data_IF_144955531288
#
_entry.id   IF_144955531288
#
_cell.length_a   1.000
_cell.length_b   1.000
_cell.length_c   1.000
_cell.angle_alpha   90.00
_cell.angle_beta   90.00
_cell.angle_gamma   90.00
#
_symmetry.space_group_name_H-M   'P 1'
#
loop_
_entity.id
_entity.type
_entity.pdbx_description
1 polymer ?
#
# COMPACT_ATOMS: atom_id res chain seq x y z
N UNK A 1 -32.93 2.46 7.39
CA UNK A 1 -32.76 1.26 7.79
C UNK A 1 -33.94 1.02 8.92
N UNK A 2 -34.13 1.10 10.59
CA UNK A 2 -34.86 0.86 11.13
C UNK A 2 -36.72 1.19 10.12
N UNK A 3 -36.31 2.11 10.01
CA UNK A 3 -38.18 2.26 9.40
C UNK A 3 -38.30 0.96 7.89
N UNK A 4 -37.56 0.38 7.92
CA UNK A 4 -37.46 -0.69 7.18
C UNK A 4 -37.18 -2.02 7.71
N UNK A 5 -37.34 -2.19 9.32
CA UNK A 5 -38.08 -3.10 10.06
C UNK A 5 -36.42 -3.69 10.28
N UNK A 6 -35.50 -3.18 10.23
CA UNK A 6 -33.78 -3.99 10.58
C UNK A 6 -33.78 -3.36 11.85
N UNK A 7 -33.42 -4.53 12.76
CA UNK A 7 -32.70 -5.03 14.29
C UNK A 7 -30.96 -4.61 14.26
N UNK A 8 -31.06 -3.88 15.06
CA UNK A 8 -29.51 -3.60 15.60
C UNK A 8 -29.17 -3.61 16.80
N UNK A 9 -28.17 -4.67 17.18
CA UNK A 9 -28.07 -5.56 18.39
C UNK A 9 -26.21 -5.17 18.60
N UNK A 10 -26.44 -3.83 19.22
CA UNK A 10 -25.29 -3.25 19.46
C UNK A 10 -24.76 -4.20 20.74
N UNK A 11 -23.40 -4.53 20.74
CA UNK A 11 -22.73 -5.19 21.98
C UNK A 11 -22.80 -6.54 21.98
N UNK A 12 -23.45 -7.32 21.18
CA UNK A 12 -23.40 -8.80 21.00
C UNK A 12 -21.95 -9.00 19.67
N UNK A 13 -21.64 -10.51 20.47
CA UNK A 13 -20.45 -11.22 19.93
C UNK A 13 -20.82 -12.02 19.46
N UNK A 14 -20.39 -12.81 18.45
CA UNK A 14 -20.47 -13.74 17.92
C UNK A 14 -20.19 -14.45 18.44
N UNK A 15 -19.98 -15.97 18.81
CA UNK A 15 -18.81 -16.71 19.38
C UNK A 15 -18.48 -17.98 18.61
N UNK A 16 -19.96 -18.24 18.14
CA UNK A 16 -19.87 -19.70 17.10
C UNK A 16 -20.95 -19.75 16.03
N UNK A 17 -20.55 -20.43 15.18
CA UNK A 17 -21.66 -20.18 13.81
C UNK A 17 -21.59 -22.13 13.49
N UNK A 18 -23.21 -22.48 13.48
CA UNK A 18 -23.82 -24.32 13.46
C UNK A 18 -24.24 -24.18 12.69
N UNK A 19 -24.32 -24.13 11.40
CA UNK A 19 -24.97 -24.67 9.94
C UNK A 19 -26.00 -23.10 10.08
N UNK A 20 -27.61 -22.92 10.57
CA UNK A 20 -27.58 -21.43 10.64
C UNK A 20 -28.26 -21.07 11.84
N UNK A 21 -27.42 -21.41 12.89
CA UNK A 21 -27.39 -21.21 14.09
C UNK A 21 -26.50 -20.36 15.15
N UNK A 22 -26.74 -19.22 15.10
CA UNK A 22 -25.53 -18.12 16.06
C UNK A 22 -25.13 -18.49 17.65
N UNK A 23 -24.19 -18.72 17.75
CA UNK A 23 -24.26 -18.72 19.67
C UNK A 23 -23.54 -17.22 19.86
N UNK A 24 -24.20 -16.72 20.73
CA UNK A 24 -24.25 -15.09 20.89
C UNK A 24 -24.06 -14.96 22.26
N UNK A 25 -22.76 -14.21 22.27
CA UNK A 25 -22.96 -13.05 24.28
C UNK A 25 -23.49 -11.86 23.80
N UNK A 26 -24.49 -11.15 24.91
CA UNK A 26 -24.69 -9.91 24.87
C UNK A 26 -23.52 -9.69 26.02
N UNK A 27 -23.00 -8.60 25.54
CA UNK A 27 -21.25 -7.95 26.37
C UNK A 27 -22.05 -7.11 27.56
N UNK A 28 -22.99 -7.04 27.51
CA UNK A 28 -23.79 -6.13 28.96
C UNK A 28 -24.34 -7.00 29.65
N UNK A 29 -24.96 -7.95 29.73
CA UNK A 29 -25.55 -9.01 30.64
C UNK A 29 -24.52 -9.81 30.75
N UNK A 30 -23.61 -10.41 30.11
CA UNK A 30 -22.77 -11.54 30.01
C UNK A 30 -23.72 -12.75 29.62
N UNK A 31 -24.98 -12.28 29.24
CA UNK A 31 -25.83 -14.23 28.73
C UNK A 31 -25.54 -14.75 27.35
N UNK A 32 -25.12 -15.69 27.01
CA UNK A 32 -24.98 -16.91 26.15
C UNK A 32 -26.08 -17.03 25.62
N UNK A 33 -26.77 -16.83 24.21
CA UNK A 33 -27.91 -17.69 23.91
C UNK A 33 -27.12 -18.31 22.72
N UNK A 34 -28.39 -19.10 21.96
CA UNK A 34 -28.56 -19.73 20.69
C UNK A 34 -29.75 -18.85 19.94
N UNK A 35 -29.30 -18.49 18.16
CA UNK A 35 -30.65 -18.33 17.92
C UNK A 35 -30.60 -18.68 16.53
N UNK A 36 -31.57 -19.43 16.11
CA UNK A 36 -31.53 -19.39 14.09
C UNK A 36 -32.04 -18.73 13.22
N UNK A 37 -31.67 -18.81 12.12
CA UNK A 37 -32.05 -17.92 11.39
C UNK A 37 -32.06 -18.70 9.53
N UNK A 38 -32.90 -18.31 9.05
CA UNK A 38 -33.27 -18.21 7.48
C UNK A 38 -32.05 -18.20 6.54
N UNK A 39 -31.19 -17.59 7.11
CA UNK A 39 -30.09 -16.50 6.48
C UNK A 39 -29.10 -15.93 7.16
N UNK A 40 -27.70 -16.41 6.94
CA UNK A 40 -26.81 -15.77 7.74
C UNK A 40 -25.79 -15.36 6.66
N UNK A 41 -25.19 -13.87 6.82
CA UNK A 41 -24.37 -13.19 6.38
C UNK A 41 -23.70 -12.56 6.85
N UNK A 42 -22.37 -13.56 7.24
CA UNK A 42 -20.70 -12.86 7.19
C UNK A 42 -20.13 -12.02 6.83
N UNK A 43 -20.40 -10.47 7.50
CA UNK A 43 -19.57 -8.90 7.23
C UNK A 43 -18.36 -8.62 8.28
N UNK A 44 -17.94 -9.82 8.88
CA UNK A 44 -17.02 -9.51 10.04
C UNK A 44 -15.63 -8.97 9.49
N UNK A 45 -15.59 -8.41 8.59
CA UNK A 45 -13.82 -8.00 8.03
C UNK A 45 -13.39 -8.53 7.49
N UNK A 46 -11.90 -8.29 7.86
CA UNK A 46 -10.74 -9.26 7.39
C UNK A 46 -9.73 -9.34 8.69
N UNK A 47 -8.65 -9.04 8.44
CA UNK A 47 -7.70 -9.00 9.78
C UNK A 47 -6.75 -7.06 9.67
N UNK A 48 -7.17 -6.65 8.65
CA UNK A 48 -6.32 -5.03 8.94
C UNK A 48 -7.62 -4.65 10.40
N UNK A 49 -6.80 -3.59 10.87
CA UNK A 49 -7.82 -2.71 12.05
C UNK A 49 -8.40 -3.48 13.17
N UNK A 50 -7.77 -4.33 13.58
CA UNK A 50 -8.13 -5.57 14.58
C UNK A 50 -9.12 -4.70 15.56
N UNK A 51 -8.45 -3.47 16.25
CA UNK A 51 -8.39 -2.52 17.22
C UNK A 51 -10.11 -2.54 17.12
N UNK A 52 -10.21 -2.43 15.20
CA UNK A 52 -11.76 -1.91 15.35
C UNK A 52 -12.53 -3.12 15.03
N UNK A 53 -12.71 -4.29 15.92
CA UNK A 53 -13.27 -5.15 15.20
C UNK A 53 -12.71 -5.89 14.30
N UNK A 54 -11.99 -6.04 13.21
CA UNK A 54 -11.76 -6.63 11.69
C UNK A 54 -10.46 -7.54 12.22
N UNK A 55 -10.68 -8.68 12.92
CA UNK A 55 -9.86 -9.50 13.48
C UNK A 55 -9.93 -11.00 12.69
N UNK A 56 -10.37 -11.02 12.04
CA UNK A 56 -10.19 -12.57 11.30
C UNK A 56 -10.40 -13.39 12.25
N UNK A 57 -11.25 -13.34 13.47
CA UNK A 57 -11.87 -14.20 14.23
C UNK A 57 -12.90 -15.49 13.62
N UNK A 58 -13.35 -15.16 12.66
CA UNK A 58 -14.64 -15.59 11.83
C UNK A 58 -13.86 -16.50 11.02
N UNK A 59 -12.84 -16.69 11.00
CA UNK A 59 -12.50 -18.36 10.21
C UNK A 59 -12.41 -19.48 11.20
N UNK A 60 -12.56 -19.00 12.32
CA UNK A 60 -12.29 -20.54 12.87
C UNK A 60 -13.28 -21.30 12.71
N UNK A 61 -14.49 -20.34 12.36
CA UNK A 61 -15.44 -21.23 12.05
C UNK A 61 -15.94 -22.34 10.73
N UNK A 62 -14.49 -22.10 9.77
CA UNK A 62 -14.91 -22.50 8.55
C UNK A 62 -13.62 -23.30 8.65
N UNK A 63 -13.58 -24.42 7.70
CA UNK A 63 -12.23 -25.60 7.52
C UNK A 63 -10.75 -24.55 6.49
N UNK A 64 -9.84 -25.32 7.21
CA UNK A 64 -8.44 -24.22 6.25
C UNK A 64 -8.66 -23.91 5.74
N UNK A 65 -8.74 -25.55 4.76
CA UNK A 65 -8.87 -25.85 3.42
C UNK A 65 -9.77 -24.99 2.69
N UNK A 66 -11.03 -24.47 2.91
CA UNK A 66 -11.42 -23.32 2.40
C UNK A 66 -11.18 -21.73 2.95
N UNK A 67 -10.13 -21.68 2.89
CA UNK A 67 -9.54 -20.10 3.29
C UNK A 67 -8.06 -19.85 2.89
N UNK A 68 -8.00 -19.20 2.10
CA UNK A 68 -6.84 -18.78 1.44
C UNK A 68 -6.19 -17.33 2.87
N UNK A 69 -4.83 -17.73 3.32
CA UNK A 69 -4.54 -16.61 3.93
C UNK A 69 -4.32 -14.91 3.72
N UNK A 70 -4.53 -14.32 4.69
CA UNK A 70 -5.36 -12.92 4.48
C UNK A 70 -3.52 -12.54 4.34
N UNK A 71 -3.35 -11.49 3.22
CA UNK A 71 -2.28 -11.15 2.28
C UNK A 71 -2.28 -9.45 3.12
N UNK A 72 -1.69 -8.70 3.07
CA UNK A 72 -2.02 -6.85 2.70
C UNK A 72 -2.27 -6.63 1.33
N UNK A 73 -3.29 -5.88 0.91
CA UNK A 73 -3.27 -5.80 -0.65
C UNK A 73 -3.44 -4.43 -0.45
N UNK A 74 -3.77 -3.14 0.00
CA UNK A 74 -3.61 -1.85 -0.27
C UNK A 74 -2.38 -0.92 1.43
N UNK A 75 -1.37 -1.62 1.46
CA UNK A 75 -0.18 -1.45 2.18
C UNK A 75 0.51 -0.43 1.91
N UNK A 76 1.36 0.32 2.89
CA UNK A 76 2.88 1.04 2.33
C UNK A 76 3.48 0.30 2.29
N UNK A 77 5.00 0.55 1.58
CA UNK A 77 6.11 -0.05 1.69
C UNK A 77 7.29 0.06 2.37
N UNK A 78 7.85 -0.89 2.90
CA UNK A 78 9.33 -0.33 3.46
C UNK A 78 10.68 0.17 3.36
N UNK A 79 11.48 1.27 3.42
CA UNK A 79 12.37 1.47 3.46
C UNK A 79 13.29 2.25 3.92
N UNK A 80 14.13 1.97 4.86
CA UNK A 80 14.86 2.42 5.72
C UNK A 80 15.82 3.83 5.05
N UNK A 81 15.31 5.38 5.51
CA UNK A 81 15.50 6.35 4.89
C UNK A 81 17.24 6.83 5.85
N UNK A 82 17.80 7.96 5.31
CA UNK A 82 18.86 8.12 6.03
C UNK A 82 18.22 9.33 6.86
N UNK A 83 18.59 9.92 8.26
CA UNK A 83 18.06 10.92 8.47
C UNK A 83 17.88 12.12 7.80
N UNK A 84 18.26 12.61 6.52
CA UNK A 84 18.41 13.46 5.74
C UNK A 84 16.85 13.31 4.71
N UNK A 85 16.57 12.51 4.93
CA UNK A 85 14.86 12.51 4.18
C UNK A 85 13.89 13.09 5.58
N UNK A 86 14.27 13.12 6.47
CA UNK A 86 13.23 13.72 7.91
C UNK A 86 12.23 14.87 7.30
N UNK A 87 12.84 15.82 7.01
CA UNK A 87 12.33 17.00 6.36
C UNK A 87 11.19 16.67 5.20
N UNK A 88 11.51 16.16 4.71
CA UNK A 88 10.02 15.37 3.35
C UNK A 88 9.24 14.47 4.09
N UNK A 89 8.90 13.81 5.14
CA UNK A 89 8.42 13.08 5.59
C UNK A 89 6.72 13.41 5.71
N UNK A 90 5.60 12.75 5.29
CA UNK A 90 4.32 13.19 4.40
C UNK A 90 3.96 14.04 3.18
N UNK A 91 5.51 14.60 2.90
CA UNK A 91 5.23 14.80 1.71
C UNK A 91 4.63 14.38 0.43
N UNK A 92 4.62 14.89 -0.57
CA UNK A 92 3.87 13.44 -1.91
C UNK A 92 5.15 13.83 -3.19
N UNK A 93 4.90 13.05 -3.92
CA UNK A 93 6.07 13.32 -4.99
C UNK A 93 4.66 13.20 -5.67
N UNK A 94 4.53 14.65 -6.54
CA UNK A 94 3.05 14.63 -7.51
C UNK A 94 3.57 14.68 -8.69
N UNK A 95 2.73 13.47 -9.86
CA UNK A 95 2.92 13.72 -10.72
C UNK A 95 3.90 12.74 -11.53
N UNK A 96 4.26 11.31 -10.80
CA UNK A 96 5.51 10.26 -10.99
C UNK A 96 4.89 8.96 -11.88
N UNK A 97 5.46 8.71 -12.64
CA UNK A 97 5.65 7.56 -12.81
C UNK A 97 5.90 6.33 -12.09
N UNK A 98 5.16 5.31 -11.89
CA UNK A 98 5.90 3.97 -11.35
C UNK A 98 5.64 2.83 -11.39
N UNK A 99 6.62 1.51 -11.75
CA UNK A 99 6.63 0.13 -12.68
C UNK A 99 7.44 -0.71 -11.88
N UNK A 100 6.93 -1.49 -11.49
CA UNK A 100 7.98 -2.42 -11.24
C UNK A 100 8.67 -3.43 -12.43
N UNK A 101 9.61 -3.64 -12.65
CA UNK A 101 9.88 -4.22 -13.70
C UNK A 101 9.28 -5.46 -14.81
N UNK A 102 9.39 -4.87 -16.05
CA UNK A 102 8.16 -6.07 -16.88
C UNK A 102 7.01 -5.43 -16.53
N UNK A 103 6.76 -4.56 -15.78
CA UNK A 103 5.14 -4.24 -15.70
C UNK A 103 4.64 -2.94 -16.48
N UNK A 104 3.59 -2.83 -16.84
CA UNK A 104 3.55 -0.93 -17.63
C UNK A 104 3.68 -0.03 -16.31
N UNK A 105 4.26 1.20 -16.91
CA UNK A 105 4.53 2.74 -16.26
C UNK A 105 2.68 2.74 -15.82
N UNK A 106 2.66 3.40 -14.37
CA UNK A 106 1.06 3.80 -14.23
C UNK A 106 1.53 5.14 -13.41
N UNK A 107 0.64 6.27 -13.90
CA UNK A 107 1.27 7.72 -12.97
C UNK A 107 -0.03 7.52 -12.11
N UNK A 108 0.76 8.43 -10.81
CA UNK A 108 -0.02 9.15 -10.02
C UNK A 108 0.74 9.61 -8.69
N UNK A 109 0.42 10.28 -7.73
CA UNK A 109 1.22 10.72 -6.82
C UNK A 109 1.66 9.77 -5.50
N UNK A 110 2.70 9.71 -4.95
CA UNK A 110 3.36 8.51 -4.39
C UNK A 110 3.80 9.70 -2.85
N UNK A 111 3.59 9.16 -1.81
CA UNK A 111 3.57 9.59 -0.07
C UNK A 111 5.04 8.97 0.37
N UNK A 112 6.24 9.60 0.90
CA UNK A 112 7.21 9.26 1.24
C UNK A 112 6.54 10.03 2.98
N UNK A 113 6.86 8.30 3.79
CA UNK A 113 6.54 8.11 5.09
C UNK A 113 7.96 7.75 5.75
N UNK A 114 7.86 8.10 7.05
CA UNK A 114 9.23 7.76 8.46
C UNK A 114 9.50 5.76 7.85
N UNK A 115 8.65 5.42 7.26
CA UNK A 115 8.95 4.16 7.21
C UNK A 115 9.08 3.48 5.87
N UNK A 116 8.98 4.11 4.89
CA UNK A 116 9.18 4.42 3.32
C UNK A 116 8.05 4.73 2.36
N UNK A 117 7.24 4.10 1.37
CA UNK A 117 6.15 5.02 0.34
C UNK A 117 5.04 4.65 0.45
N UNK A 118 4.09 5.53 0.59
CA UNK A 118 2.79 4.94 0.64
C UNK A 118 1.69 5.67 -0.65
N UNK A 119 0.62 5.44 -0.63
CA UNK A 119 -0.69 5.97 -1.07
C UNK A 119 -0.74 5.33 -2.43
N UNK A 120 -2.09 5.06 -2.97
CA UNK A 120 -2.92 4.91 -4.17
C UNK A 120 -2.11 4.27 -5.26
N UNK A 121 -0.38 4.90 -5.59
CA UNK A 121 -0.09 4.56 -6.79
C UNK A 121 0.97 3.39 -6.26
N UNK A 122 1.39 3.03 -5.13
CA UNK A 122 2.38 2.36 -4.18
C UNK A 122 0.89 1.04 -4.36
N UNK A 123 0.08 1.46 -3.83
CA UNK A 123 -1.22 -0.12 -3.85
C UNK A 123 -1.41 -0.51 -5.45
N UNK A 124 -1.27 0.21 -6.16
CA UNK A 124 -1.59 -0.12 -7.51
C UNK A 124 0.02 -1.34 -7.81
N UNK A 125 0.77 -0.66 -7.80
CA UNK A 125 2.41 -1.70 -7.80
C UNK A 125 2.12 -2.94 -6.89
N UNK A 126 1.33 -3.05 -5.77
CA UNK A 126 1.42 -3.96 -4.60
C UNK A 126 1.34 -5.55 -5.13
N UNK A 127 0.66 -5.87 -6.05
CA UNK A 127 0.74 -7.30 -6.54
C UNK A 127 1.85 -7.59 -7.03
N UNK A 128 2.54 -6.77 -7.76
CA UNK A 128 3.79 -6.90 -8.68
C UNK A 128 4.72 -6.91 -7.84
N UNK A 129 5.28 -5.93 -6.75
CA UNK A 129 5.87 -6.29 -5.65
C UNK A 129 5.95 -7.12 -4.75
N UNK A 130 4.69 -7.76 -4.18
CA UNK A 130 4.64 -8.87 -3.81
C UNK A 130 5.01 -10.21 -4.54
N UNK A 131 4.90 -10.05 -5.72
CA UNK A 131 5.58 -11.45 -6.81
C UNK A 131 6.64 -11.38 -6.29
N UNK A 132 7.34 -9.91 -6.58
CA UNK A 132 9.10 -9.97 -6.24
C UNK A 132 9.61 -10.30 -5.15
N UNK A 133 9.35 -10.11 -3.95
CA UNK A 133 9.30 -10.46 -3.05
C UNK A 133 9.08 -12.09 -2.61
N UNK A 134 8.41 -12.53 -2.68
CA UNK A 134 8.17 -14.56 -2.73
C UNK A 134 9.27 -15.22 -4.05
N UNK A 135 9.78 -14.20 -4.65
CA UNK A 135 10.65 -15.38 -5.93
C UNK A 135 11.81 -14.69 -5.52
N UNK A 136 12.38 -13.23 -5.07
CA UNK A 136 13.31 -12.92 -5.14
C UNK A 136 14.12 -12.48 -3.56
N UNK A 137 12.85 -12.39 -2.82
CA UNK A 137 13.51 -11.64 -1.32
C UNK A 137 13.63 -9.47 -1.15
N UNK A 138 13.49 -9.36 -2.46
CA UNK A 138 13.59 -8.16 -2.37
C UNK A 138 12.86 -7.39 -3.23
N UNK A 139 12.06 -6.58 -2.87
CA UNK A 139 11.32 -5.75 -4.32
C UNK A 139 11.99 -4.47 -4.52
N UNK A 140 11.74 -4.30 -6.00
CA UNK A 140 12.68 -2.91 -6.46
C UNK A 140 11.46 -2.61 -7.36
N UNK A 141 10.87 -1.10 -7.16
CA UNK A 141 10.27 -0.18 -7.50
C UNK A 141 10.77 0.50 -8.57
N UNK A 142 10.65 1.52 -9.39
CA UNK A 142 11.27 1.90 -10.54
C UNK A 142 10.28 3.40 -10.82
N UNK A 143 11.30 4.24 -10.48
CA UNK A 143 10.33 5.77 -10.42
C UNK A 143 10.93 6.76 -11.80
N UNK A 144 9.79 7.40 -12.83
CA UNK A 144 9.95 8.92 -13.65
C UNK A 144 9.37 9.81 -12.78
N UNK A 145 10.46 10.42 -11.89
CA UNK A 145 9.93 12.00 -11.46
C UNK A 145 9.45 12.81 -12.29
N UNK A 146 9.50 12.58 -13.29
CA UNK A 146 9.44 14.00 -14.19
C UNK A 146 8.94 13.31 -15.94
N UNK A 147 7.64 13.12 -15.75
CA UNK A 147 6.95 12.24 -16.84
C UNK A 147 7.16 12.84 -18.31
N UNK A 148 6.65 14.17 -17.56
CA UNK A 148 6.34 15.18 -18.18
C UNK A 148 7.63 15.47 -19.93
N UNK A 149 8.46 15.33 -19.13
CA UNK A 149 9.71 15.90 -19.76
C UNK A 149 10.62 14.66 -20.52
N UNK A 150 11.33 14.47 -21.16
CA UNK A 150 11.64 13.77 -22.49
C UNK A 150 13.55 13.92 -21.25
N UNK A 151 14.17 12.63 -21.86
CA UNK A 151 15.59 12.77 -21.39
C UNK A 151 16.17 14.00 -21.37
N UNK A 152 16.17 14.06 -22.98
CA UNK A 152 16.93 15.58 -23.90
C UNK A 152 16.73 16.46 -23.31
N UNK A 153 15.23 16.97 -22.88
CA UNK A 153 14.96 18.23 -22.27
C UNK A 153 15.36 18.21 -20.98
N UNK A 154 15.12 17.48 -20.31
CA UNK A 154 15.57 17.05 -18.80
C UNK A 154 17.62 17.69 -18.39
N UNK A 155 17.77 16.88 -19.36
CA UNK A 155 19.73 16.44 -19.16
C UNK A 155 19.59 18.47 -19.79
N UNK A 156 19.12 18.72 -20.77
CA UNK A 156 19.20 20.17 -20.99
C UNK A 156 19.15 21.18 -19.99
N UNK A 157 18.37 21.13 -19.25
CA UNK A 157 17.72 21.63 -17.71
C UNK A 157 18.91 21.27 -16.37
N UNK A 158 19.22 20.81 -16.94
CA UNK A 158 20.19 19.93 -15.43
C UNK A 158 21.88 20.33 -16.00
N UNK A 159 21.87 21.13 -17.15
CA UNK A 159 23.18 21.62 -17.45
C UNK A 159 23.68 22.60 -16.39
N UNK A 160 25.14 22.66 -15.70
CA UNK A 160 25.34 22.87 -14.46
C UNK A 160 25.55 24.71 -15.17
N UNK A 161 25.79 25.81 -14.48
CA UNK A 161 25.63 27.16 -14.64
C UNK A 161 26.12 27.94 -13.73
N UNK A 162 27.49 28.72 -14.22
CA UNK A 162 28.12 29.27 -12.83
C UNK A 162 27.38 29.89 -12.24
N UNK A 163 26.00 30.89 -12.26
CA UNK A 163 25.47 31.10 -12.11
C UNK A 163 24.19 31.18 -10.89
N UNK A 164 23.77 29.78 -10.95
CA UNK A 164 23.06 29.22 -10.10
C UNK A 164 23.61 27.58 -9.01
N UNK A 165 23.03 27.68 -8.02
CA UNK A 165 23.23 26.13 -7.05
C UNK A 165 22.66 25.33 -8.07
N UNK A 166 23.36 24.09 -7.60
CA UNK A 166 22.41 23.12 -7.80
C UNK A 166 21.14 22.84 -7.74
N UNK A 167 20.57 23.18 -6.18
CA UNK A 167 19.36 23.38 -5.70
C UNK A 167 18.10 23.92 -6.28
N UNK A 168 18.75 25.22 -6.92
CA UNK A 168 17.97 26.47 -8.27
C UNK A 168 17.86 25.56 -9.45
N UNK A 169 19.24 24.63 -9.69
CA UNK A 169 18.83 24.14 -10.94
C UNK A 169 17.77 22.70 -11.01
N UNK A 170 18.16 22.27 -10.26
CA UNK A 170 16.79 20.74 -10.04
C UNK A 170 15.81 21.71 -9.69
N UNK A 171 15.31 22.87 -8.96
CA UNK A 171 14.14 23.03 -8.71
C UNK A 171 13.39 23.81 -10.10
N UNK A 172 14.52 24.36 -11.00
CA UNK A 172 13.46 25.21 -11.92
C UNK A 172 13.74 24.23 -13.38
N UNK A 173 14.42 22.98 -13.29
CA UNK A 173 13.87 21.68 -13.69
C UNK A 173 12.99 20.97 -13.91
N UNK A 174 12.02 21.38 -12.33
CA UNK A 174 11.02 20.63 -11.72
C UNK A 174 11.01 19.57 -10.95
N UNK A 175 12.46 19.23 -10.38
CA UNK A 175 12.98 18.80 -9.07
C UNK A 175 12.44 19.44 -7.93
N UNK A 176 11.45 19.55 -7.33
CA UNK A 176 10.69 20.36 -5.86
C UNK A 176 11.50 19.73 -4.78
N UNK A 177 11.12 20.12 -3.36
CA UNK A 177 11.60 19.34 -2.20
C UNK A 177 11.79 17.77 -2.23
N UNK A 178 10.63 17.34 -2.02
CA UNK A 178 10.29 15.96 -2.16
C UNK A 178 11.31 14.98 -3.65
N UNK A 179 10.92 15.54 -4.52
CA UNK A 179 11.90 15.11 -5.26
C UNK A 179 13.75 15.29 -5.38
N UNK A 180 13.91 16.03 -5.47
CA UNK A 180 15.23 16.74 -5.04
C UNK A 180 15.79 15.95 -3.81
N UNK A 181 14.99 15.83 -2.45
CA UNK A 181 15.70 14.74 -1.57
C UNK A 181 15.97 13.77 -1.97
N UNK A 182 14.75 13.50 -2.58
CA UNK A 182 14.75 11.36 -2.80
C UNK A 182 16.26 11.62 -4.06
N UNK A 183 16.03 12.23 -4.99
CA UNK A 183 17.13 12.09 -5.89
C UNK A 183 18.94 12.48 -5.28
N UNK A 184 18.97 12.88 -3.81
CA UNK A 184 19.83 13.22 -3.18
C UNK A 184 20.37 11.97 -2.13
N UNK A 185 19.16 11.04 -2.19
CA UNK A 185 19.22 10.12 -0.96
C UNK A 185 19.70 8.59 -1.99
N UNK A 186 19.14 8.79 -2.87
CA UNK A 186 19.08 7.33 -3.89
C UNK A 186 20.43 7.69 -4.78
N UNK A 187 20.52 8.77 -5.07
CA UNK A 187 21.99 9.01 -6.37
C UNK A 187 22.85 9.34 -6.05
N UNK A 188 24.12 8.82 -6.35
CA UNK A 188 25.25 9.03 -6.09
C UNK A 188 26.03 10.70 -6.16
N UNK A 189 26.48 11.02 -5.32
CA UNK A 189 26.52 12.53 -5.76
C UNK A 189 27.69 12.86 -6.55
N UNK A 190 28.49 11.88 -7.17
CA UNK A 190 29.32 12.30 -8.27
C UNK A 190 28.61 12.39 -9.77
N UNK A 191 27.45 11.97 -9.93
CA UNK A 191 26.73 11.84 -11.21
C UNK A 191 25.77 13.23 -11.38
N UNK A 192 25.43 14.26 -9.94
CA UNK A 192 24.69 15.04 -10.49
C UNK A 192 25.27 16.64 -10.37
N UNK A 193 26.96 16.49 -11.33
CA UNK A 193 26.99 17.37 -11.96
C UNK A 193 26.88 16.93 -13.17
N UNK A 194 26.66 15.66 -13.80
CA UNK A 194 26.76 15.19 -15.19
C UNK A 194 24.99 14.71 -15.76
N UNK A 195 24.77 16.11 -16.44
CA UNK A 195 23.34 16.42 -17.04
C UNK A 195 22.57 14.86 -17.55
N UNK A 196 23.43 14.58 -18.18
CA UNK A 196 23.16 13.17 -18.69
C UNK A 196 22.12 12.11 -17.95
N UNK A 197 23.16 11.53 -16.92
CA UNK A 197 24.07 10.86 -16.26
C UNK A 197 23.00 10.59 -15.24
N UNK A 198 22.83 12.03 -14.68
CA UNK A 198 21.77 12.33 -13.52
C UNK A 198 20.44 12.49 -14.03
N UNK A 199 20.14 12.96 -15.09
CA UNK A 199 18.51 12.63 -16.01
C UNK A 199 18.11 11.32 -16.40
N UNK A 200 19.18 10.48 -16.54
CA UNK A 200 18.73 8.97 -17.13
C UNK A 200 18.29 8.82 -15.17
N UNK A 201 19.21 9.00 -14.44
CA UNK A 201 18.33 8.38 -13.29
C UNK A 201 17.07 8.95 -12.63
N UNK A 202 16.84 10.08 -12.76
CA UNK A 202 15.61 11.10 -12.71
C UNK A 202 14.59 10.21 -13.28
N UNK A 203 14.74 9.63 -14.64
CA UNK A 203 13.67 9.06 -15.50
C UNK A 203 13.94 7.73 -14.89
N UNK A 204 14.45 7.11 -14.32
CA UNK A 204 14.87 5.44 -13.74
C UNK A 204 15.28 4.99 -12.72
N UNK A 205 14.76 6.07 -11.72
CA UNK A 205 15.05 5.96 -10.38
C UNK A 205 14.80 4.71 -9.44
N UNK A 206 15.64 3.36 -9.17
CA UNK A 206 15.70 2.61 -8.95
C UNK A 206 15.47 2.70 -7.00
N UNK A 207 14.42 2.29 -6.77
CA UNK A 207 14.03 2.28 -5.26
C UNK A 207 14.29 0.50 -4.54
N UNK A 208 15.33 0.33 -3.69
CA UNK A 208 14.88 -1.08 -2.95
C UNK A 208 13.86 -0.57 -1.90
N UNK A 209 12.98 -1.76 -1.57
CA UNK A 209 12.04 -1.81 -0.43
C UNK A 209 12.21 -3.43 -0.30
N UNK A 210 12.19 -2.95 1.46
CA UNK A 210 12.33 -4.54 2.33
C UNK A 210 11.08 -5.29 2.65
N UNK A 211 9.97 -4.43 2.87
CA UNK A 211 9.15 -5.17 3.28
C UNK A 211 7.33 -4.26 2.88
N UNK A 212 6.40 -4.93 2.80
CA UNK A 212 4.96 -4.53 2.83
C UNK A 212 5.25 -3.74 4.96
N UNK A 213 4.52 -3.17 4.94
CA UNK A 213 3.91 -2.99 6.30
C UNK A 213 2.59 -3.73 6.80
N UNK A 214 2.91 -4.14 8.55
CA UNK A 214 2.01 -5.13 8.60
C UNK A 214 0.44 -4.83 8.31
N UNK A 215 0.13 -6.00 8.19
CA UNK A 215 -1.30 -6.60 7.57
C UNK A 215 -2.32 -5.35 8.29
N UNK A 216 -2.23 -5.11 9.59
CA UNK A 216 -2.91 -4.62 10.60
C UNK A 216 -2.81 -3.25 10.03
N UNK A 217 -1.73 -2.47 9.51
CA UNK A 217 -1.70 -1.51 8.97
C UNK A 217 -2.59 -1.15 7.42
N UNK A 218 -2.94 -2.05 6.48
CA UNK A 218 -3.34 -2.23 5.37
C UNK A 218 -4.36 -1.56 5.64
N UNK A 219 -4.84 -0.90 4.07
CA UNK A 219 -6.37 -0.33 3.77
C UNK A 219 -7.32 -1.03 3.61
N UNK A 220 -6.39 -2.29 2.90
CA UNK A 220 -7.16 -4.05 2.48
C UNK A 220 -6.71 -4.77 2.45
N UNK A 221 -7.39 -5.70 2.72
CA UNK A 221 -6.81 -7.15 2.77
C UNK A 221 -7.16 -8.06 1.61
N UNK A 222 -6.17 -9.05 0.79
CA UNK A 222 -6.57 -10.11 -0.12
C UNK A 222 -6.97 -11.10 0.78
N UNK A 223 -7.11 -12.46 0.09
CA UNK A 223 -7.48 -13.87 0.79
C UNK A 223 -8.67 -14.09 1.67
N UNK A 224 -9.37 -15.02 2.03
CA UNK A 224 -10.57 -15.03 2.96
C UNK A 224 -11.14 -16.30 2.60
N UNK A 225 -12.37 -16.25 2.41
CA UNK A 225 -13.17 -17.91 1.81
C UNK A 225 -12.67 -18.09 -0.16
N UNK A 226 -12.29 -18.72 -0.44
CA UNK A 226 -11.80 -19.47 -1.63
C UNK A 226 -12.81 -19.17 -2.32
N UNK A 227 -12.70 -18.73 -3.76
CA UNK A 227 -13.92 -18.57 -4.57
C UNK A 227 -14.47 -19.87 -5.15
N UNK A 228 -13.69 -21.14 -5.07
CA UNK A 228 -13.71 -22.27 -5.59
C UNK A 228 -14.56 -23.03 -4.48
N UNK A 229 -14.92 -22.88 -3.50
CA UNK A 229 -15.62 -22.94 -2.38
C UNK A 229 -16.87 -22.48 -2.26
N UNK A 230 -17.63 -21.62 -3.19
CA UNK A 230 -18.68 -21.27 -3.20
C UNK A 230 -20.02 -21.90 -3.98
N UNK A 231 -21.19 -21.88 -3.45
CA UNK A 231 -22.20 -22.21 -3.95
C UNK A 231 -22.00 -21.41 -5.69
N UNK A 232 -22.38 -21.70 -6.79
CA UNK A 232 -22.17 -21.38 -7.62
C UNK A 232 -23.61 -20.57 -8.29
N UNK A 233 -24.28 -20.36 -7.05
CA UNK A 233 -25.44 -19.52 -7.28
C UNK A 233 -25.83 -18.52 -6.07
N UNK A 234 -24.73 -18.39 -5.34
CA UNK A 234 -24.71 -17.39 -4.48
C UNK A 234 -24.24 -15.79 -5.38
#
# INVERSE_FOLDING_TARGET
LTESGVQFHYRHQLLDLKYQTLNIQDLKTEQIFEQDFDAIILACGAVSWSKLGSDGAWQKWLVSEQIEPFQASNAGVEKAWSTFMQPVFGQPLKRVDAWVEGQAKTQGDIVISHYGLESGLIYKQGRALRQQLKQQQVMCLYLDLLPDLTMAQLAQKLQPSKKQSTANLWRKAGLDTAKANLVRELVDKSLWNQPEKLAQKVKHLRIELSDFRPIEEAISCAGGVKQAVLNPHL
#
